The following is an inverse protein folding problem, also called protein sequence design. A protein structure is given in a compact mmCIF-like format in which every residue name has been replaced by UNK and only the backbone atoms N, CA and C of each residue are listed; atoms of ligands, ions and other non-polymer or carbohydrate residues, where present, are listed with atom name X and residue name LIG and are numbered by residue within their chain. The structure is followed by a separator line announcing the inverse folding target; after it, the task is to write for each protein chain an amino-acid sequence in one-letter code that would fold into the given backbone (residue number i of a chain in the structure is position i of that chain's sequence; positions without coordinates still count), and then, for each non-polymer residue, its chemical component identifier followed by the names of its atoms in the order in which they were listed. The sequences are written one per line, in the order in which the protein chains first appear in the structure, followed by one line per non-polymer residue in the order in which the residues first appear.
data_IF_755303869728
#
_entry.id   IF_755303869728
#
_cell.length_a   1.000
_cell.length_b   1.000
_cell.length_c   1.000
_cell.angle_alpha   90.00
_cell.angle_beta   90.00
_cell.angle_gamma   90.00
#
_symmetry.space_group_name_H-M   'P 1'
#
loop_
_entity.id
_entity.type
_entity.pdbx_description
1 polymer ?
#
# COMPACT_ATOMS: atom_id res chain seq x y z
N UNK A 1 -87.87 37.57 -41.35
CA UNK A 1 -86.85 37.28 -39.85
C UNK A 1 -85.43 37.34 -40.46
N UNK A 2 -84.77 38.65 -40.55
CA UNK A 2 -83.65 39.39 -40.31
C UNK A 2 -82.17 38.45 -39.19
N UNK A 3 -81.35 37.89 -39.35
CA UNK A 3 -80.50 37.59 -38.48
C UNK A 3 -79.27 38.36 -39.10
N UNK A 4 -78.71 39.14 -38.55
CA UNK A 4 -77.53 39.52 -38.24
C UNK A 4 -76.77 38.99 -37.31
N UNK A 5 -75.70 38.08 -38.59
CA UNK A 5 -74.60 38.38 -37.74
C UNK A 5 -73.13 38.94 -37.55
N UNK A 6 -73.13 39.90 -36.62
CA UNK A 6 -72.09 40.55 -36.38
C UNK A 6 -70.62 39.54 -36.66
N UNK A 7 -70.27 40.12 -37.58
CA UNK A 7 -68.72 39.63 -38.02
C UNK A 7 -68.22 40.78 -36.85
N UNK A 8 -67.15 40.59 -35.36
CA UNK A 8 -66.35 41.07 -34.60
C UNK A 8 -65.39 41.12 -35.52
N UNK A 9 -64.75 42.65 -35.85
CA UNK A 9 -63.61 42.70 -36.99
C UNK A 9 -62.63 42.06 -35.66
N UNK A 10 -62.15 41.14 -36.22
CA UNK A 10 -60.64 40.91 -35.97
C UNK A 10 -59.91 42.13 -36.26
N UNK A 11 -59.66 43.26 -35.56
CA UNK A 11 -58.77 44.27 -35.89
C UNK A 11 -57.61 43.68 -35.93
N UNK A 12 -57.22 43.59 -36.76
CA UNK A 12 -55.62 43.45 -37.78
C UNK A 12 -55.01 44.85 -37.48
N UNK A 13 -54.64 45.00 -36.29
CA UNK A 13 -53.42 46.00 -36.27
C UNK A 13 -52.24 45.42 -37.37
N UNK A 14 -52.18 45.73 -38.22
CA UNK A 14 -50.94 46.12 -39.35
C UNK A 14 -50.14 46.86 -38.80
N UNK A 15 -50.22 47.75 -37.87
CA UNK A 15 -48.87 47.89 -37.51
C UNK A 15 -47.39 47.01 -37.87
N UNK A 16 -46.98 47.03 -38.72
CA UNK A 16 -45.48 46.44 -39.47
C UNK A 16 -44.98 46.78 -38.64
N UNK A 17 -43.70 46.30 -38.04
CA UNK A 17 -42.34 46.31 -37.27
C UNK A 17 -41.63 47.32 -37.83
N UNK A 18 -41.05 48.62 -37.15
CA UNK A 18 -40.29 49.87 -37.65
C UNK A 18 -38.89 48.92 -37.75
N UNK A 19 -38.65 48.86 -38.90
CA UNK A 19 -37.15 48.49 -39.02
C UNK A 19 -35.93 48.98 -38.18
N UNK A 20 -36.38 50.16 -37.10
CA UNK A 20 -35.42 50.54 -36.15
C UNK A 20 -35.78 49.01 -34.80
N UNK A 21 -37.15 48.78 -34.91
CA UNK A 21 -37.21 47.70 -33.68
C UNK A 21 -37.08 46.13 -34.13
N UNK A 22 -36.96 45.69 -35.78
CA UNK A 22 -36.48 44.78 -35.68
C UNK A 22 -34.79 44.77 -35.45
N UNK A 23 -33.91 45.83 -35.59
CA UNK A 23 -32.90 45.94 -34.86
C UNK A 23 -32.42 45.93 -34.13
N UNK A 24 -33.07 46.44 -32.71
CA UNK A 24 -33.31 46.80 -31.68
C UNK A 24 -33.12 45.11 -31.29
N UNK A 25 -34.15 44.46 -31.67
CA UNK A 25 -34.10 43.13 -31.34
C UNK A 25 -33.23 42.17 -31.82
N UNK A 26 -32.55 42.21 -33.08
CA UNK A 26 -31.48 41.63 -33.61
C UNK A 26 -30.38 42.25 -33.09
N UNK A 27 -30.39 42.80 -32.11
CA UNK A 27 -28.90 43.14 -31.29
C UNK A 27 -28.97 42.99 -29.72
N UNK A 28 -30.66 42.94 -29.39
CA UNK A 28 -30.63 42.42 -27.95
C UNK A 28 -30.56 40.17 -27.95
N UNK A 29 -30.66 40.12 -29.29
CA UNK A 29 -30.49 38.37 -29.35
C UNK A 29 -29.53 38.18 -29.59
N UNK A 30 -28.31 38.86 -30.61
CA UNK A 30 -26.98 38.96 -30.43
C UNK A 30 -26.22 39.20 -29.15
N UNK A 31 -26.28 39.60 -28.85
CA UNK A 31 -25.91 39.74 -27.33
C UNK A 31 -26.71 38.50 -26.17
N UNK A 32 -27.73 38.48 -26.13
CA UNK A 32 -28.08 37.02 -25.57
C UNK A 32 -27.41 35.54 -25.60
N UNK A 33 -27.18 35.82 -27.20
CA UNK A 33 -26.71 34.66 -27.66
C UNK A 33 -25.10 34.43 -27.36
N UNK A 34 -24.36 35.36 -27.43
CA UNK A 34 -22.96 35.94 -26.94
C UNK A 34 -22.84 35.80 -25.68
N UNK A 35 -23.63 36.00 -24.81
CA UNK A 35 -23.96 35.46 -23.21
C UNK A 35 -23.84 34.28 -23.04
N UNK A 36 -25.06 33.31 -23.89
CA UNK A 36 -25.27 32.08 -23.23
C UNK A 36 -24.32 31.71 -23.77
N UNK A 37 -23.28 31.69 -24.89
CA UNK A 37 -22.10 31.05 -25.68
C UNK A 37 -21.63 30.85 -24.07
N UNK A 38 -21.08 32.25 -23.61
CA UNK A 38 -19.86 32.18 -23.02
C UNK A 38 -20.26 31.62 -21.84
N UNK A 39 -21.26 31.38 -20.57
CA UNK A 39 -21.91 30.43 -20.13
C UNK A 39 -21.85 29.19 -20.02
N UNK A 40 -22.23 29.09 -21.22
CA UNK A 40 -22.04 26.91 -21.75
C UNK A 40 -20.05 26.75 -22.25
N UNK A 41 -19.74 27.78 -22.51
CA UNK A 41 -18.08 27.66 -22.88
C UNK A 41 -17.29 27.26 -21.21
N UNK A 42 -18.04 28.56 -20.43
CA UNK A 42 -17.41 28.36 -18.80
C UNK A 42 -17.67 27.08 -18.16
N UNK A 43 -19.50 26.97 -18.39
CA UNK A 43 -19.73 25.76 -17.30
C UNK A 43 -18.87 24.64 -17.95
N UNK A 44 -18.81 24.60 -19.46
CA UNK A 44 -18.58 23.32 -19.94
C UNK A 44 -16.79 23.18 -19.36
N UNK A 45 -15.55 24.01 -19.49
CA UNK A 45 -14.43 24.22 -19.22
C UNK A 45 -14.64 23.24 -17.89
N UNK A 46 -15.08 24.60 -16.96
CA UNK A 46 -15.23 24.15 -15.21
C UNK A 46 -15.55 22.52 -15.42
N UNK A 47 -16.49 22.16 -15.57
CA UNK A 47 -16.65 20.80 -15.67
C UNK A 47 -15.75 19.98 -16.26
N UNK A 48 -14.93 20.24 -16.78
CA UNK A 48 -13.82 19.20 -17.60
C UNK A 48 -13.32 19.41 -16.24
N UNK A 49 -12.84 20.41 -15.96
CA UNK A 49 -11.51 20.76 -14.54
C UNK A 49 -11.90 20.20 -13.63
N UNK A 50 -13.15 19.95 -12.73
CA UNK A 50 -13.50 19.16 -11.78
C UNK A 50 -13.31 18.34 -12.20
N UNK A 51 -13.87 17.48 -13.13
CA UNK A 51 -13.43 15.71 -13.73
C UNK A 51 -12.38 15.49 -13.44
N UNK A 52 -11.25 16.32 -14.00
CA UNK A 52 -10.09 16.01 -13.79
C UNK A 52 -9.22 15.78 -12.42
N UNK A 53 -9.52 17.36 -11.43
CA UNK A 53 -9.41 16.97 -10.36
C UNK A 53 -10.14 15.88 -9.63
N UNK A 54 -11.05 15.40 -9.68
CA UNK A 54 -11.45 14.24 -9.46
C UNK A 54 -11.05 12.76 -9.24
N UNK A 55 -10.55 12.73 -10.36
CA UNK A 55 -9.73 11.47 -10.87
C UNK A 55 -8.50 11.74 -10.96
N UNK A 56 -7.74 13.04 -10.51
CA UNK A 56 -6.52 12.66 -9.75
C UNK A 56 -6.27 12.26 -8.49
N UNK A 57 -7.68 12.99 -7.71
CA UNK A 57 -7.89 12.98 -6.27
C UNK A 57 -8.43 11.03 -6.29
N UNK A 58 -9.31 10.68 -6.82
CA UNK A 58 -9.36 9.66 -6.73
C UNK A 58 -8.17 8.55 -6.86
N UNK A 59 -7.47 8.43 -8.02
CA UNK A 59 -6.11 8.04 -8.26
C UNK A 59 -4.99 7.91 -7.01
N UNK A 60 -5.20 9.13 -6.27
CA UNK A 60 -4.13 9.50 -4.86
C UNK A 60 -5.01 8.45 -3.73
N UNK A 61 -6.44 8.67 -3.77
CA UNK A 61 -6.92 7.27 -2.63
C UNK A 61 -6.63 6.55 -2.89
N UNK A 62 -7.27 5.44 -3.76
CA UNK A 62 -6.95 4.26 -4.62
C UNK A 62 -5.39 3.98 -4.25
N UNK A 63 -4.46 4.61 -4.52
CA UNK A 63 -2.86 4.31 -4.39
C UNK A 63 -2.66 4.06 -2.81
N UNK A 64 -3.47 5.00 -1.89
CA UNK A 64 -2.68 4.98 -0.73
C UNK A 64 -3.76 3.62 0.02
N UNK A 65 -4.83 3.70 -0.26
CA UNK A 65 -5.66 2.40 -0.06
C UNK A 65 -5.07 1.22 -0.54
N UNK A 66 -4.59 0.98 -1.35
CA UNK A 66 -3.64 -0.11 -1.97
C UNK A 66 -2.39 -0.37 -1.26
N UNK A 67 -1.54 0.59 -0.76
CA UNK A 67 -0.65 0.65 0.25
C UNK A 67 -1.02 -0.01 1.04
N UNK A 68 -2.16 0.59 1.90
CA UNK A 68 -2.42 0.57 3.61
C UNK A 68 -3.35 -0.87 3.21
N UNK A 69 -4.04 -1.62 2.77
CA UNK A 69 -4.00 -2.53 2.76
C UNK A 69 -3.18 -4.31 2.37
N UNK A 70 -1.69 -3.37 1.67
CA UNK A 70 -0.58 -4.44 1.84
C UNK A 70 0.12 -4.66 3.08
N UNK A 71 0.00 -2.89 3.68
CA UNK A 71 0.70 -3.37 4.55
C UNK A 71 0.13 -3.94 5.74
N UNK A 72 -1.04 -3.68 6.49
CA UNK A 72 -1.96 -4.12 7.22
C UNK A 72 -1.68 -5.57 7.13
N UNK A 73 -1.66 -6.02 5.79
CA UNK A 73 -1.41 -7.87 5.82
C UNK A 73 -0.38 -8.05 5.67
N UNK A 74 0.91 -7.50 6.31
CA UNK A 74 2.22 -7.50 5.78
C UNK A 74 2.29 -8.89 6.93
N UNK A 75 2.92 -10.51 6.27
CA UNK A 75 3.22 -11.47 6.79
C UNK A 75 4.58 -11.51 7.01
N UNK A 76 4.77 -12.31 8.12
CA UNK A 76 5.89 -12.25 8.88
C UNK A 76 5.48 -13.47 9.98
N UNK A 77 6.13 -15.01 9.82
CA UNK A 77 5.89 -15.89 11.07
C UNK A 77 6.30 -15.03 12.32
N UNK A 78 7.85 -14.27 12.37
CA UNK A 78 7.90 -13.89 13.11
C UNK A 78 7.29 -12.91 14.11
N UNK A 79 5.75 -12.30 13.59
CA UNK A 79 4.63 -12.12 14.12
C UNK A 79 4.43 -12.73 15.64
N UNK A 80 4.48 -14.32 15.28
CA UNK A 80 3.92 -14.91 16.29
C UNK A 80 4.66 -16.34 16.15
N UNK A 81 6.22 -16.20 16.16
CA UNK A 81 6.74 -17.46 16.78
C UNK A 81 8.52 -16.75 16.54
N UNK A 82 9.51 -17.08 17.41
CA UNK A 82 10.81 -16.87 17.14
C UNK A 82 11.20 -17.29 16.18
N UNK A 83 13.02 -16.88 15.87
CA UNK A 83 13.54 -17.47 14.50
C UNK A 83 14.03 -18.22 15.21
N UNK A 84 14.25 -19.80 14.06
CA UNK A 84 14.99 -20.73 14.56
C UNK A 84 16.54 -20.54 14.52
N UNK A 85 17.64 -20.89 15.53
CA UNK A 85 18.99 -21.01 15.83
C UNK A 85 19.75 -22.03 15.69
N UNK A 86 20.46 -22.56 14.77
CA UNK A 86 20.86 -24.21 15.42
C UNK A 86 21.74 -24.44 16.09
N UNK A 87 21.97 -23.59 17.07
CA UNK A 87 23.32 -23.26 18.09
C UNK A 87 22.71 -24.04 18.96
N UNK A 88 21.71 -25.09 19.15
CA UNK A 88 21.33 -26.10 20.54
C UNK A 88 21.37 -28.02 19.88
N UNK A 89 21.88 -28.05 18.99
CA UNK A 89 21.87 -29.28 18.49
C UNK A 89 22.90 -29.70 18.49
N UNK A 90 24.55 -29.14 19.16
CA UNK A 90 25.75 -29.49 19.28
C UNK A 90 25.60 -29.62 21.12
N UNK A 91 25.31 -28.74 21.76
CA UNK A 91 25.31 -28.90 23.39
C UNK A 91 24.67 -30.04 24.40
N UNK A 92 23.64 -31.20 23.28
CA UNK A 92 23.19 -32.21 24.10
C UNK A 92 24.02 -33.04 23.93
N UNK A 93 25.24 -32.72 23.24
CA UNK A 93 26.41 -33.75 23.49
C UNK A 93 27.46 -33.43 24.00
N UNK A 94 27.44 -33.10 25.64
CA UNK A 94 28.49 -32.99 26.90
C UNK A 94 27.70 -32.89 28.19
N UNK A 95 26.48 -34.26 28.10
CA UNK A 95 26.23 -34.39 29.15
C UNK A 95 26.33 -36.55 28.94
N UNK A 96 27.29 -36.94 29.49
CA UNK A 96 27.22 -38.31 29.74
C UNK A 96 27.84 -39.15 28.56
N UNK A 97 29.37 -39.23 29.61
CA UNK A 97 29.59 -40.51 28.44
C UNK A 97 28.90 -42.00 29.10
N UNK A 98 27.30 -42.07 28.21
CA UNK A 98 27.00 -43.64 28.62
C UNK A 98 26.73 -44.33 26.78
N UNK A 99 28.23 -45.21 26.60
CA UNK A 99 27.86 -46.24 25.91
C UNK A 99 26.88 -46.52 24.72
N UNK A 100 27.97 -46.14 23.54
CA UNK A 100 27.12 -47.59 22.14
C UNK A 100 25.58 -47.89 22.13
N UNK A 101 25.02 -47.44 21.58
CA UNK A 101 23.58 -47.80 21.35
C UNK A 101 23.46 -47.33 20.31
N UNK A 102 22.68 -47.58 18.88
CA UNK A 102 22.34 -47.26 17.81
C UNK A 102 21.39 -46.59 17.74
N UNK A 103 20.81 -45.75 18.70
CA UNK A 103 20.00 -44.39 18.85
C UNK A 103 20.01 -44.13 17.81
N UNK A 104 18.91 -43.61 16.54
CA UNK A 104 18.69 -43.07 15.54
C UNK A 104 19.49 -41.40 16.45
N UNK A 105 20.15 -40.86 15.75
CA UNK A 105 19.76 -39.41 15.79
C UNK A 105 18.81 -38.39 15.58
N UNK A 106 18.15 -38.26 16.62
CA UNK A 106 16.81 -37.65 16.26
C UNK A 106 17.47 -35.90 15.08
N UNK A 107 17.66 -36.73 13.83
CA UNK A 107 17.76 -35.28 12.83
C UNK A 107 16.94 -34.25 13.28
N UNK A 108 16.45 -33.15 14.07
CA UNK A 108 16.18 -31.42 13.73
C UNK A 108 15.82 -31.50 12.52
N UNK A 109 14.57 -31.90 12.44
CA UNK A 109 13.87 -31.69 10.94
C UNK A 109 14.26 -30.24 10.14
N UNK A 110 14.01 -29.34 10.98
CA UNK A 110 14.81 -27.77 10.69
C UNK A 110 16.01 -27.72 10.38
N UNK A 111 16.69 -28.31 10.46
CA UNK A 111 18.04 -28.69 10.35
C UNK A 111 18.24 -28.94 8.75
N UNK A 112 17.49 -29.20 7.90
CA UNK A 112 17.30 -29.69 6.56
C UNK A 112 17.23 -28.30 5.80
N UNK A 113 16.77 -27.29 6.72
CA UNK A 113 16.08 -25.53 5.52
C UNK A 113 17.28 -25.16 5.02
N UNK A 114 17.30 -25.33 3.55
CA UNK A 114 17.68 -24.19 2.84
C UNK A 114 17.69 -22.97 2.69
N UNK A 115 18.49 -21.70 3.28
CA UNK A 115 18.20 -20.37 3.03
C UNK A 115 18.21 -20.62 1.56
N UNK A 116 17.02 -19.63 0.78
CA UNK A 116 17.42 -19.32 -0.44
C UNK A 116 17.07 -17.43 0.03
N UNK A 117 17.64 -16.86 -0.93
CA UNK A 117 17.23 -15.36 -1.44
C UNK A 117 15.95 -14.40 -0.70
N UNK A 118 14.65 -15.48 -0.77
CA UNK A 118 13.31 -14.83 -0.42
C UNK A 118 13.19 -14.84 1.02
N UNK A 119 13.74 -16.71 1.22
CA UNK A 119 13.29 -17.46 2.49
C UNK A 119 14.48 -17.23 2.85
N UNK A 120 15.59 -16.04 3.53
CA UNK A 120 16.20 -16.76 4.24
C UNK A 120 16.29 -17.05 6.04
N UNK A 121 15.50 -17.67 6.57
CA UNK A 121 15.45 -18.17 7.51
C UNK A 121 13.88 -19.33 7.60
N UNK A 122 14.18 -19.44 8.58
CA UNK A 122 12.72 -20.27 9.52
C UNK A 122 12.67 -19.87 10.43
N UNK A 123 11.03 -20.61 10.91
CA UNK A 123 10.71 -20.00 12.60
C UNK A 123 10.97 -21.24 13.51
N UNK A 124 10.79 -21.23 14.70
CA UNK A 124 10.46 -22.16 15.59
C UNK A 124 9.76 -23.19 15.32
N UNK A 125 8.65 -22.42 15.19
CA UNK A 125 7.82 -23.48 14.30
C UNK A 125 7.72 -24.41 13.11
N UNK A 126 8.81 -23.68 12.45
CA UNK A 126 9.27 -24.26 11.25
C UNK A 126 8.30 -23.56 10.00
N UNK A 127 7.57 -22.45 10.33
CA UNK A 127 7.31 -21.71 9.35
C UNK A 127 8.89 -21.10 8.52
N UNK A 128 8.39 -20.85 7.38
CA UNK A 128 9.80 -19.89 6.18
C UNK A 128 9.40 -18.37 6.86
N UNK A 129 10.80 -18.10 6.62
CA UNK A 129 10.40 -16.36 6.86
C UNK A 129 10.82 -15.90 5.81
N UNK A 130 9.91 -14.72 5.25
CA UNK A 130 10.00 -14.18 4.09
C UNK A 130 11.32 -12.77 4.83
N UNK A 131 12.06 -12.45 3.60
CA UNK A 131 12.53 -11.50 3.52
C UNK A 131 11.90 -9.95 2.99
N UNK A 132 12.29 -9.56 3.74
CA UNK A 132 11.73 -7.99 3.25
C UNK A 132 13.33 -7.00 3.14
N UNK A 133 12.91 -6.40 1.83
CA UNK A 133 13.89 -5.75 0.97
C UNK A 133 13.84 -4.35 1.09
N UNK A 134 14.78 -3.37 1.22
CA UNK A 134 14.66 -2.20 0.79
C UNK A 134 16.17 -1.78 0.69
N UNK A 135 16.15 -1.74 -0.89
CA UNK A 135 17.31 -1.18 -1.49
C UNK A 135 17.91 -0.23 -1.47
N UNK A 136 16.67 0.56 -1.55
CA UNK A 136 16.74 1.78 -1.67
C UNK A 136 15.59 2.66 -0.87
N UNK A 137 15.68 4.02 -0.21
CA UNK A 137 14.68 4.32 0.41
C UNK A 137 13.02 4.50 -0.45
N UNK A 138 13.05 4.38 -1.56
CA UNK A 138 12.16 4.61 -2.65
C UNK A 138 11.51 3.34 -2.60
N UNK A 139 12.36 2.35 -2.70
CA UNK A 139 11.72 0.74 -2.60
C UNK A 139 11.45 0.09 -1.72
N UNK A 140 10.50 -0.98 -1.72
CA UNK A 140 10.08 -1.77 -1.01
C UNK A 140 9.43 -3.34 -0.89
N UNK A 141 10.25 -4.52 -1.11
CA UNK A 141 9.58 -5.68 -1.23
C UNK A 141 9.24 -6.79 -0.14
N UNK A 142 7.85 -7.10 -0.28
CA UNK A 142 7.67 -8.02 1.09
C UNK A 142 6.53 -8.68 0.68
N UNK A 143 6.06 -10.20 1.68
CA UNK A 143 5.50 -10.78 1.23
C UNK A 143 4.03 -10.27 2.02
N UNK A 144 2.93 -10.50 1.75
CA UNK A 144 1.58 -9.87 1.89
C UNK A 144 0.57 -10.84 1.94
N UNK A 145 -0.20 -11.09 2.93
CA UNK A 145 -2.02 -12.10 2.42
C UNK A 145 -2.99 -11.03 1.63
N UNK A 146 -2.47 -10.05 1.78
CA UNK A 146 -3.77 -9.35 0.50
C UNK A 146 -4.17 -9.44 -0.43
N UNK A 147 -3.56 -10.70 -0.99
CA UNK A 147 -4.03 -10.89 -2.33
C UNK A 147 -5.10 -11.84 -2.04
N UNK A 148 -6.26 -11.41 -3.22
CA UNK A 148 -7.65 -12.17 -3.32
C UNK A 148 -7.50 -12.60 -4.59
N UNK A 149 -8.19 -13.96 -5.13
CA UNK A 149 -8.16 -14.29 -6.37
C UNK A 149 -9.57 -13.91 -6.49
N UNK A 150 -9.12 -13.97 -8.24
CA UNK A 150 -10.47 -13.81 -8.72
C UNK A 150 -10.91 -14.29 -9.65
N UNK A 151 -10.76 -15.35 -10.11
CA UNK A 151 -10.91 -16.85 -10.25
C UNK A 151 -10.84 -17.95 -9.92
N UNK A 152 -11.82 -18.75 -9.28
CA UNK A 152 -11.94 -20.13 -8.44
C UNK A 152 -10.53 -20.78 -8.76
N UNK A 153 -10.49 -20.93 -9.69
CA UNK A 153 -9.46 -22.19 -10.36
C UNK A 153 -8.11 -21.43 -10.80
N UNK A 154 -7.94 -20.47 -10.48
CA UNK A 154 -6.58 -19.69 -10.47
C UNK A 154 -5.30 -20.12 -10.28
N UNK A 155 -4.25 -20.19 -10.62
CA UNK A 155 -2.81 -21.21 -9.75
C UNK A 155 -2.28 -20.08 -9.35
N UNK A 156 -2.89 -19.13 -8.32
CA UNK A 156 -2.40 -18.04 -7.60
C UNK A 156 -2.44 -18.37 -6.08
N UNK A 157 -1.96 -18.06 -4.98
CA UNK A 157 -1.48 -17.89 -3.50
C UNK A 157 -2.44 -16.84 -3.24
N UNK A 158 -2.47 -17.08 -1.78
CA UNK A 158 -3.68 -16.47 -1.07
C UNK A 158 -2.33 -15.24 -0.51
N UNK A 159 -1.18 -15.53 -0.80
CA UNK A 159 -0.22 -14.57 -0.44
C UNK A 159 0.59 -14.25 -1.86
N UNK A 160 1.02 -12.88 -1.80
CA UNK A 160 2.09 -12.52 -2.50
C UNK A 160 3.64 -11.81 -2.66
N UNK A 161 4.06 -11.79 -3.56
CA UNK A 161 5.16 -10.86 -3.22
C UNK A 161 4.92 -9.53 -4.07
N UNK A 162 5.35 -8.41 -3.12
CA UNK A 162 4.70 -6.87 -3.67
C UNK A 162 5.51 -6.40 -3.45
N UNK A 163 6.08 -5.58 -4.72
CA UNK A 163 7.54 -4.63 -4.77
C UNK A 163 6.59 -3.32 -4.97
N UNK A 164 6.79 -2.48 -4.17
CA UNK A 164 6.40 -0.84 -4.53
C UNK A 164 7.79 -0.06 -4.60
N UNK A 165 8.04 0.94 -6.06
CA UNK A 165 9.52 1.02 -6.72
C UNK A 165 8.60 2.78 -6.83
N UNK A 166 9.58 3.70 -6.75
CA UNK A 166 9.51 4.48 -7.51
C UNK A 166 10.50 4.79 -8.64
N UNK A 167 9.65 5.01 -10.01
CA UNK A 167 10.38 4.96 -11.28
C UNK A 167 9.78 6.75 -11.97
N UNK A 168 11.17 6.83 -13.24
CA UNK A 168 10.50 7.77 -14.19
C UNK A 168 9.82 7.79 -14.99
N UNK A 169 8.75 9.00 -15.18
CA UNK A 169 7.28 8.89 -15.45
C UNK A 169 6.96 8.93 -16.85
N UNK A 170 6.57 7.39 -17.45
CA UNK A 170 6.39 7.18 -18.87
C UNK A 170 5.66 7.62 -19.58
N UNK A 171 4.87 8.88 -19.01
CA UNK A 171 4.15 10.14 -19.71
C UNK A 171 5.05 10.76 -20.97
N UNK A 172 4.27 11.42 -22.13
CA UNK A 172 5.06 12.26 -23.05
C UNK A 172 4.98 13.47 -22.45
N UNK A 173 6.45 14.31 -23.09
CA UNK A 173 6.54 15.45 -22.40
C UNK A 173 6.06 16.77 -22.00
N UNK A 174 4.37 16.50 -22.97
CA UNK A 174 3.48 17.34 -23.34
C UNK A 174 2.86 17.18 -22.17
N UNK A 175 2.48 16.13 -21.25
CA UNK A 175 1.73 15.67 -20.27
C UNK A 175 2.33 15.74 -18.68
N UNK A 176 3.82 16.51 -18.98
CA UNK A 176 4.75 16.42 -17.54
C UNK A 176 4.23 17.12 -17.04
N UNK A 177 4.06 17.47 -15.76
CA UNK A 177 3.50 18.54 -15.02
C UNK A 177 5.28 18.77 -14.19
N UNK A 178 5.37 20.33 -14.09
CA UNK A 178 6.95 20.41 -14.19
C UNK A 178 7.39 20.04 -12.78
N UNK A 179 8.56 19.52 -12.44
CA UNK A 179 9.18 18.92 -11.14
C UNK A 179 8.13 17.81 -10.85
N UNK A 180 7.52 17.13 -11.25
CA UNK A 180 6.59 15.91 -11.20
C UNK A 180 6.94 14.52 -12.11
N UNK A 181 8.62 14.25 -12.17
CA UNK A 181 9.14 13.39 -12.97
C UNK A 181 8.85 12.05 -12.52
N UNK A 182 7.99 11.89 -11.70
CA UNK A 182 8.32 10.09 -11.27
C UNK A 182 6.96 9.64 -10.72
N UNK A 183 6.72 8.59 -10.82
CA UNK A 183 5.46 7.53 -11.09
C UNK A 183 5.87 6.51 -9.60
N UNK A 184 5.21 6.13 -8.87
CA UNK A 184 5.06 4.93 -8.05
C UNK A 184 4.49 3.72 -8.48
N UNK A 185 4.90 3.09 -8.65
CA UNK A 185 4.58 1.43 -9.17
C UNK A 185 4.66 0.03 -8.41
N UNK A 186 3.49 -0.78 -8.65
CA UNK A 186 3.67 -1.84 -7.71
C UNK A 186 3.62 -2.93 -8.60
N UNK A 187 4.43 -3.57 -8.75
CA UNK A 187 4.97 -5.29 -9.03
C UNK A 187 3.85 -6.18 -7.97
N UNK A 188 3.64 -7.19 -8.80
CA UNK A 188 2.86 -8.43 -7.69
C UNK A 188 3.15 -10.06 -8.19
N UNK A 189 3.93 -10.29 -7.33
CA UNK A 189 3.75 -11.88 -7.65
C UNK A 189 3.23 -12.79 -7.24
N UNK A 190 2.31 -13.73 -7.78
CA UNK A 190 0.87 -14.27 -6.83
C UNK A 190 1.53 -16.00 -7.28
N UNK A 191 2.26 -16.65 -7.95
CA UNK A 191 1.81 -17.59 -8.70
C UNK A 191 3.79 -18.14 -7.97
N UNK A 192 3.67 -19.37 -7.79
CA UNK A 192 5.39 -19.44 -7.34
C UNK A 192 5.59 -19.04 -6.61
N UNK A 193 5.09 -18.74 -5.65
CA UNK A 193 5.62 -17.69 -4.26
C UNK A 193 6.80 -18.43 -3.71
N UNK A 194 7.32 -19.58 -3.89
CA UNK A 194 7.84 -20.20 -2.76
C UNK A 194 9.57 -20.66 -3.77
N UNK A 195 9.65 -20.10 -4.84
CA UNK A 195 10.42 -19.80 -5.49
C UNK A 195 11.98 -19.18 -5.07
N UNK A 196 13.16 -19.58 -5.15
CA UNK A 196 14.22 -19.01 -4.23
C UNK A 196 14.84 -17.91 -4.22
N UNK A 197 14.60 -17.47 -5.63
CA UNK A 197 15.21 -16.16 -6.22
C UNK A 197 14.13 -15.35 -6.79
N UNK A 198 14.47 -13.88 -6.60
CA UNK A 198 13.69 -12.81 -6.94
C UNK A 198 13.75 -12.63 -8.58
N UNK A 199 12.76 -12.32 -9.46
CA UNK A 199 12.72 -11.92 -10.57
C UNK A 199 12.00 -11.06 -11.31
N UNK A 200 12.07 -10.15 -10.73
CA UNK A 200 11.17 -8.62 -10.61
C UNK A 200 11.54 -8.21 -12.34
N UNK A 201 12.40 -7.88 -12.94
CA UNK A 201 12.63 -8.04 -14.39
C UNK A 201 11.40 -8.45 -14.97
N UNK A 202 10.99 -9.64 -15.04
CA UNK A 202 9.78 -10.42 -15.60
C UNK A 202 8.27 -10.05 -15.11
N UNK A 203 8.41 -9.30 -13.63
CA UNK A 203 6.91 -9.16 -12.95
C UNK A 203 6.41 -7.96 -13.70
N UNK A 204 5.42 -8.22 -14.24
CA UNK A 204 4.29 -6.81 -14.51
C UNK A 204 4.56 -5.78 -13.37
N UNK A 205 5.07 -4.54 -13.95
CA UNK A 205 4.69 -3.47 -13.17
C UNK A 205 3.43 -2.48 -13.55
N UNK A 206 2.73 -2.25 -12.23
CA UNK A 206 1.24 -1.12 -12.58
C UNK A 206 1.75 0.02 -11.54
N UNK A 207 1.35 1.27 -12.66
CA UNK A 207 1.92 2.17 -12.17
C UNK A 207 0.62 2.61 -11.12
N UNK A 208 0.71 2.44 -10.25
CA UNK A 208 -0.43 3.12 -9.22
C UNK A 208 -0.88 4.99 -8.97
N UNK A 209 0.38 5.40 -8.67
CA UNK A 209 0.24 7.12 -8.55
C UNK A 209 1.55 7.87 -9.34
N UNK A 210 0.76 8.84 -10.61
CA UNK A 210 1.73 9.47 -10.94
C UNK A 210 2.10 11.24 -10.67
N UNK A 211 2.43 11.72 -11.26
CA UNK A 211 3.26 12.96 -10.52
C UNK A 211 3.98 13.18 -9.16
N UNK A 212 4.60 12.19 -9.26
CA UNK A 212 5.46 12.01 -7.79
C UNK A 212 6.95 13.05 -7.58
N UNK A 213 7.04 14.05 -7.12
CA UNK A 213 7.84 14.93 -6.85
C UNK A 213 9.29 13.70 -6.08
N UNK A 214 8.58 13.84 -5.17
CA UNK A 214 9.43 12.63 -3.86
C UNK A 214 8.60 11.91 -3.56
N UNK A 215 8.97 10.79 -3.01
CA UNK A 215 8.72 9.88 -2.10
C UNK A 215 9.76 9.06 -1.34
N UNK A 216 9.46 8.31 -0.32
CA UNK A 216 10.12 7.41 0.91
C UNK A 216 9.60 6.30 1.81
N UNK A 217 10.28 5.65 1.79
CA UNK A 217 9.51 5.06 3.03
C UNK A 217 10.54 5.39 4.06
N UNK A 218 10.09 5.00 5.27
CA UNK A 218 10.77 5.34 6.77
C UNK A 218 10.34 3.95 7.70
N UNK A 219 10.72 3.27 8.70
CA UNK A 219 10.67 2.56 9.48
C UNK A 219 10.69 3.16 10.92
N UNK A 220 9.90 2.10 11.60
CA UNK A 220 9.81 3.15 13.33
C UNK A 220 11.18 2.22 13.71
N UNK A 221 11.78 3.02 14.22
CA UNK A 221 12.97 2.20 15.35
C UNK A 221 12.25 2.24 17.04
N UNK A 222 11.97 1.34 17.35
CA UNK A 222 11.41 1.06 19.00
C UNK A 222 13.02 1.59 19.98
N UNK A 223 13.87 1.42 19.51
CA UNK A 223 14.71 1.52 20.65
C UNK A 223 15.25 3.57 20.60
N UNK A 224 15.25 3.77 18.81
CA UNK A 224 15.68 5.26 18.97
C UNK A 224 14.46 6.09 19.28
N UNK A 225 13.13 5.67 19.12
CA UNK A 225 11.80 6.23 18.96
C UNK A 225 11.89 7.30 17.87
N UNK A 226 12.87 7.27 16.93
CA UNK A 226 13.24 7.53 15.50
C UNK A 226 12.36 6.37 14.51
N UNK A 227 12.06 7.49 13.43
CA UNK A 227 11.79 6.93 11.90
C UNK A 227 13.22 6.58 11.59
N UNK A 228 13.63 6.07 10.70
CA UNK A 228 14.81 5.71 9.75
C UNK A 228 14.57 5.03 8.40
N UNK A 229 15.72 5.53 7.25
CA UNK A 229 15.10 5.23 5.74
C UNK A 229 15.44 3.84 5.47
N UNK A 230 16.03 2.76 6.55
CA UNK A 230 17.06 1.78 6.05
C UNK A 230 16.37 0.65 7.05
N UNK A 231 15.88 -0.89 6.85
CA UNK A 231 15.56 -1.60 7.31
C UNK A 231 16.95 -1.87 8.45
N UNK A 232 17.78 -2.00 8.06
CA UNK A 232 19.48 -2.54 9.00
C UNK A 232 19.13 -1.87 9.95
N UNK A 233 19.05 -0.44 10.22
CA UNK A 233 18.70 0.25 11.09
C UNK A 233 17.59 -0.06 12.16
N UNK A 234 17.23 -1.03 12.13
CA UNK A 234 15.71 -1.66 12.90
C UNK A 234 16.73 -2.61 13.75
N UNK A 235 17.32 -2.43 14.72
CA UNK A 235 18.31 -2.89 15.47
C UNK A 235 17.43 -4.69 15.37
N UNK A 236 16.37 -4.90 16.22
CA UNK A 236 15.30 -6.23 16.58
C UNK A 236 14.51 -6.54 15.25
N UNK A 237 14.07 -5.47 15.09
CA UNK A 237 12.23 -5.20 14.44
C UNK A 237 12.81 -5.57 12.82
N UNK A 238 14.08 -5.85 12.35
CA UNK A 238 14.12 -5.40 10.99
C UNK A 238 13.67 -6.51 9.81
N UNK A 239 13.03 -7.82 10.19
CA UNK A 239 12.25 -8.76 9.61
C UNK A 239 10.83 -8.63 9.80
N UNK A 240 10.30 -7.05 10.92
CA UNK A 240 9.18 -7.49 11.73
C UNK A 240 9.23 -5.95 11.79
N UNK A 241 8.98 -5.20 10.83
CA UNK A 241 8.74 -3.69 11.06
C UNK A 241 7.56 -3.22 11.44
N UNK A 242 7.41 -2.51 12.49
CA UNK A 242 5.64 -2.55 13.05
C UNK A 242 4.82 -1.09 12.67
N UNK A 243 5.89 0.15 12.15
CA UNK A 243 4.88 0.85 11.55
C UNK A 243 5.81 1.73 10.37
N UNK A 244 5.89 1.52 9.37
CA UNK A 244 5.88 1.90 7.95
C UNK A 244 5.44 3.12 7.87
N UNK A 245 6.00 4.75 7.73
CA UNK A 245 6.03 6.12 6.98
C UNK A 245 5.83 5.93 5.95
N UNK A 246 4.99 6.45 5.02
CA UNK A 246 5.21 7.29 3.49
C UNK A 246 5.74 8.91 3.58
N UNK A 247 6.33 9.07 3.20
CA UNK A 247 6.87 10.71 3.02
C UNK A 247 6.68 10.72 1.36
N UNK A 248 5.40 11.94 1.13
CA UNK A 248 5.44 11.58 -0.20
C UNK A 248 5.10 13.28 -0.51
N UNK A 249 5.50 14.00 -1.74
CA UNK A 249 5.04 15.11 -2.40
C UNK A 249 4.50 15.16 -3.98
N UNK A 250 3.43 15.36 -3.94
CA UNK A 250 2.57 15.08 -5.29
C UNK A 250 2.15 16.07 -5.46
N UNK A 251 2.01 16.10 -7.02
CA UNK A 251 1.61 17.75 -7.62
C UNK A 251 0.75 17.08 -8.67
N UNK A 252 -0.99 17.97 -7.91
CA UNK A 252 -2.47 18.20 -8.68
C UNK A 252 -2.25 18.60 -9.77
N UNK A 253 -3.65 18.13 -10.71
CA UNK A 253 -3.91 18.86 -11.46
C UNK A 253 -3.56 20.20 -12.01
N UNK A 254 -3.82 20.97 -11.03
CA UNK A 254 -3.82 22.68 -10.89
C UNK A 254 -2.06 22.94 -10.79
N UNK A 255 -1.09 21.65 -10.50
CA UNK A 255 0.64 22.02 -9.94
C UNK A 255 0.66 22.44 -9.00
N UNK A 256 -0.38 22.57 -7.90
CA UNK A 256 -0.03 22.40 -6.44
C UNK A 256 0.29 21.53 -6.03
N UNK A 257 1.51 21.68 -5.12
CA UNK A 257 2.41 20.66 -4.18
C UNK A 257 1.48 20.21 -2.92
N UNK A 258 0.78 19.00 -3.07
CA UNK A 258 0.46 18.14 -1.78
C UNK A 258 1.19 17.10 -1.27
N UNK A 259 1.49 17.61 0.18
CA UNK A 259 2.74 17.09 0.96
C UNK A 259 1.92 15.81 1.71
N UNK A 260 2.30 14.57 1.81
CA UNK A 260 1.53 13.28 2.57
C UNK A 260 2.66 13.02 3.53
N UNK A 261 2.19 13.12 4.82
CA UNK A 261 2.39 11.48 5.66
C UNK A 261 1.44 10.54 6.15
N UNK A 262 1.76 9.63 5.91
CA UNK A 262 0.77 8.73 6.40
C UNK A 262 1.28 7.09 7.16
N UNK A 263 1.13 6.94 7.95
CA UNK A 263 1.86 5.88 9.14
C UNK A 263 1.01 4.27 8.82
N UNK A 264 1.59 3.49 8.13
CA UNK A 264 0.56 2.43 8.49
C UNK A 264 1.40 1.39 9.02
N UNK A 265 0.46 0.54 9.73
CA UNK A 265 0.65 -0.22 10.88
C UNK A 265 0.18 -1.83 10.48
N UNK A 266 1.05 -2.99 10.52
CA UNK A 266 0.69 -4.31 10.13
C UNK A 266 0.01 -4.81 11.49
N UNK A 267 -1.47 -5.72 10.53
CA UNK A 267 -2.39 -5.92 11.97
C UNK A 267 -2.27 -7.35 12.54
N UNK A 268 -0.88 -7.52 13.04
CA UNK A 268 -0.46 -8.81 13.64
C UNK A 268 -0.17 -8.00 15.42
N UNK A 269 -0.38 -9.00 16.06
CA UNK A 269 -0.07 -9.07 17.48
C UNK A 269 1.46 -8.63 17.63
N UNK A 270 1.78 -7.91 18.91
CA UNK A 270 2.88 -7.35 19.33
C UNK A 270 3.19 -8.93 19.95
N UNK A 271 4.67 -9.43 19.29
CA UNK A 271 5.40 -10.88 19.59
C UNK A 271 6.59 -10.39 19.83
N UNK A 272 7.27 -10.33 21.33
CA UNK A 272 8.79 -10.29 21.59
C UNK A 272 9.46 -11.10 20.63
N UNK A 273 10.22 -11.92 19.83
CA UNK A 273 10.87 -12.50 19.56
C UNK A 273 12.25 -12.77 20.18
N UNK A 274 13.00 -12.04 20.90
CA UNK A 274 13.76 -12.35 21.84
C UNK A 274 13.48 -12.82 23.40
N UNK A 275 12.57 -12.24 23.74
CA UNK A 275 11.94 -12.55 24.88
C UNK A 275 11.20 -14.12 25.11
N UNK A 276 10.72 -14.56 24.12
CA UNK A 276 10.51 -15.65 23.52
C UNK A 276 11.46 -17.15 23.21
N UNK A 277 12.76 -15.93 22.67
CA UNK A 277 13.75 -17.18 22.76
C UNK A 277 14.66 -17.54 23.85
N UNK A 278 14.60 -16.12 25.45
CA UNK A 278 15.34 -16.36 25.90
C UNK A 278 14.09 -17.40 27.03
N UNK A 279 12.70 -17.42 27.43
CA UNK A 279 11.99 -17.96 27.25
C UNK A 279 12.23 -19.84 27.65
N UNK A 280 12.78 -20.36 26.29
CA UNK A 280 12.67 -20.97 25.95
C UNK A 280 14.12 -21.55 26.23
N UNK A 281 14.93 -20.53 26.04
CA UNK A 281 16.70 -21.09 26.57
C UNK A 281 16.64 -21.51 28.21
N UNK A 282 16.09 -20.86 29.06
CA UNK A 282 15.88 -21.01 30.24
C UNK A 282 14.78 -22.39 30.50
N UNK A 283 13.97 -22.72 29.93
CA UNK A 283 13.00 -23.70 29.74
C UNK A 283 14.03 -24.86 29.65
N UNK A 284 14.86 -24.89 28.28
CA UNK A 284 15.84 -26.15 28.37
C UNK A 284 17.06 -25.95 28.91
N UNK A 285 17.30 -25.03 30.13
CA UNK A 285 18.72 -25.01 30.97
C UNK A 285 17.88 -25.81 32.53
N UNK A 286 16.31 -26.02 32.11
CA UNK A 286 15.95 -26.62 33.46
C UNK A 286 15.35 -25.71 34.59
N UNK A 287 15.74 -24.22 34.46
CA UNK A 287 15.52 -23.28 35.15
C UNK A 287 13.92 -22.50 34.76
N UNK A 288 12.81 -23.14 35.49
CA UNK A 288 11.80 -22.95 35.46
C UNK A 288 10.31 -23.87 35.01
N UNK A 289 9.70 -24.18 36.29
CA UNK A 289 8.22 -24.55 36.15
C UNK A 289 7.10 -23.68 34.96
N UNK A 290 6.41 -24.70 34.68
CA UNK A 290 5.95 -24.60 33.12
C UNK A 290 4.51 -23.01 33.84
N UNK A 291 4.87 -21.78 33.51
CA UNK A 291 3.78 -21.09 33.41
C UNK A 291 2.78 -21.41 32.50
N UNK A 292 1.51 -20.96 31.98
CA UNK A 292 0.80 -21.50 31.02
C UNK A 292 0.42 -20.59 30.01
N UNK A 293 0.61 -20.98 28.43
CA UNK A 293 0.63 -20.36 27.67
C UNK A 293 -0.58 -19.53 27.59
N UNK A 294 -0.42 -17.98 27.95
CA UNK A 294 -2.11 -17.18 27.63
C UNK A 294 -2.78 -16.72 29.31
N UNK A 295 -1.55 -16.80 30.51
CA UNK A 295 -2.17 -15.79 31.10
C UNK A 295 -1.90 -14.25 30.95
N UNK A 296 -2.92 -13.58 31.37
CA UNK A 296 -2.60 -12.08 31.32
C UNK A 296 -1.17 -11.78 32.26
N UNK A 297 -0.50 -10.56 31.57
CA UNK A 297 0.49 -10.20 32.47
C UNK A 297 -0.19 -9.46 33.80
N UNK A 298 0.20 -9.79 35.06
CA UNK A 298 -0.07 -8.96 35.82
C UNK A 298 0.64 -8.03 36.37
N UNK A 299 0.42 -6.77 35.90
CA UNK A 299 1.29 -5.77 36.30
C UNK A 299 1.56 -5.69 37.30
N UNK A 300 3.18 -6.08 37.96
CA UNK A 300 3.58 -5.76 39.02
C UNK A 300 3.60 -4.15 39.03
N UNK A 301 3.06 -3.46 39.46
CA UNK A 301 3.36 -1.95 39.88
C UNK A 301 4.28 -2.02 40.76
N UNK A 302 5.08 -0.94 40.00
CA UNK A 302 6.62 -0.26 40.05
C UNK A 302 6.44 0.44 41.22
N UNK A 303 6.20 0.34 42.35
CA UNK A 303 6.66 1.72 43.76
C UNK A 303 7.94 1.67 43.62
N UNK A 304 8.29 2.61 42.66
CA UNK A 304 9.33 3.95 43.30
C UNK A 304 9.84 4.84 42.37
#
# INVERSE_FOLDING_TARGET
MKSNLNRESILKNDTGFTLIEVLVAITILSMLMATMYTIVNDSTESKDQIIAEDRDALQLVTALDRMEQDFAQFYSPLYFSAKYSPKNADQNQQFGDIEKNDSQKQIDPLASYEASERYPAISTSGNIVPKIENESKTELSFLTTANRRILEDSKQSRYAWVKYALRSSTKDDYEKKEGADYELTRAIETENIYKKDFNWENVKEYPLLRGIKSFQFLFWNSKTEKFVDKLDLLSTDKETPRLVKILMVWINSDNNEVKIERTFRPLSPFFDTEKDEKEKENALKGNQKPGTPGAPVDNEEEEL
#
